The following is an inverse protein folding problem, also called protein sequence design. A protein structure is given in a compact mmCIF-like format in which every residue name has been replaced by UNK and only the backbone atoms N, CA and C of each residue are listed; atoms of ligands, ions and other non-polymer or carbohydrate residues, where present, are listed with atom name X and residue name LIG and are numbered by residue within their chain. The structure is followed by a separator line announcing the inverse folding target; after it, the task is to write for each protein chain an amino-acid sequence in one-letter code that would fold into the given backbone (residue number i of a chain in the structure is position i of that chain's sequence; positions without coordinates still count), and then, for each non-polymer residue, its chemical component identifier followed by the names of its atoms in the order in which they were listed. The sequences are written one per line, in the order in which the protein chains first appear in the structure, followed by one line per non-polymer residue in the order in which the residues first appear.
data_IF_566784831585
#
_entry.id   IF_566784831585
#
_cell.length_a   1.000
_cell.length_b   1.000
_cell.length_c   1.000
_cell.angle_alpha   90.00
_cell.angle_beta   90.00
_cell.angle_gamma   90.00
#
_symmetry.space_group_name_H-M   'P 1'
#
loop_
_entity.id
_entity.type
_entity.pdbx_description
1 polymer ?
#
# COMPACT_ATOMS: atom_id res chain seq x y z
N UNK A 1 -16.23 -35.25 -25.38
CA UNK A 1 -15.32 -34.13 -26.40
C UNK A 1 -16.39 -32.89 -25.56
N UNK A 2 -14.46 -32.55 -25.26
CA UNK A 2 -14.77 -31.09 -24.61
C UNK A 2 -14.71 -29.94 -25.90
N UNK A 3 -16.18 -28.90 -25.79
CA UNK A 3 -16.63 -27.92 -27.08
C UNK A 3 -15.89 -26.72 -26.31
N UNK A 4 -15.45 -26.53 -27.65
CA UNK A 4 -14.03 -24.99 -27.77
C UNK A 4 -15.43 -23.65 -27.59
N UNK A 5 -16.16 -22.97 -26.96
CA UNK A 5 -17.22 -22.08 -27.28
C UNK A 5 -16.12 -21.09 -27.75
N UNK A 6 -17.18 -20.45 -28.75
CA UNK A 6 -17.16 -18.47 -29.48
C UNK A 6 -16.99 -17.67 -28.29
N UNK A 7 -16.20 -16.48 -28.36
CA UNK A 7 -15.79 -15.49 -27.06
C UNK A 7 -17.50 -14.75 -27.21
N UNK A 8 -18.13 -14.52 -27.89
CA UNK A 8 -19.39 -14.08 -27.79
C UNK A 8 -20.27 -15.10 -26.93
N UNK A 9 -20.21 -16.56 -27.26
CA UNK A 9 -20.51 -17.72 -26.22
C UNK A 9 -20.10 -17.07 -24.79
N UNK A 10 -19.00 -16.93 -24.50
CA UNK A 10 -18.21 -16.59 -22.88
C UNK A 10 -18.70 -15.39 -22.39
N UNK A 11 -18.79 -14.17 -23.34
CA UNK A 11 -19.42 -13.18 -23.33
C UNK A 11 -20.66 -13.00 -22.43
N UNK A 12 -21.84 -14.33 -23.33
CA UNK A 12 -22.93 -13.98 -22.73
C UNK A 12 -23.20 -14.52 -21.56
N UNK A 13 -22.72 -15.90 -21.35
CA UNK A 13 -22.34 -16.32 -20.12
C UNK A 13 -22.27 -15.75 -19.08
N UNK A 14 -20.72 -14.91 -18.75
CA UNK A 14 -20.27 -14.52 -18.18
C UNK A 14 -21.00 -13.29 -17.85
N UNK A 15 -21.95 -11.94 -18.86
CA UNK A 15 -22.82 -11.51 -18.37
C UNK A 15 -23.63 -12.41 -17.64
N UNK A 16 -24.66 -13.31 -17.80
CA UNK A 16 -25.70 -13.74 -16.81
C UNK A 16 -25.12 -14.11 -15.58
N UNK A 17 -24.02 -14.69 -15.13
CA UNK A 17 -23.02 -14.70 -13.92
C UNK A 17 -23.16 -13.38 -13.24
N UNK A 18 -23.28 -12.39 -14.27
CA UNK A 18 -22.91 -10.63 -13.22
C UNK A 18 -24.45 -10.16 -13.26
N UNK A 19 -25.30 -10.28 -13.76
CA UNK A 19 -26.32 -9.58 -13.43
C UNK A 19 -27.04 -10.53 -11.93
N UNK A 20 -26.44 -11.36 -11.80
CA UNK A 20 -27.29 -12.29 -10.68
C UNK A 20 -26.32 -12.08 -9.46
N UNK A 21 -24.59 -11.42 -9.65
CA UNK A 21 -23.50 -10.67 -8.40
C UNK A 21 -22.61 -10.04 -9.50
N UNK A 22 -23.11 -8.86 -9.24
CA UNK A 22 -22.01 -7.86 -9.93
C UNK A 22 -20.59 -7.68 -9.41
N UNK A 23 -20.42 -8.34 -8.35
CA UNK A 23 -19.07 -8.30 -7.31
C UNK A 23 -18.21 -9.36 -7.80
N UNK A 24 -18.46 -10.38 -8.96
CA UNK A 24 -17.72 -11.58 -8.63
C UNK A 24 -16.46 -11.25 -9.09
N UNK A 25 -15.32 -11.74 -9.11
CA UNK A 25 -14.31 -11.54 -9.34
C UNK A 25 -14.00 -12.85 -10.31
N UNK A 26 -12.63 -12.61 -11.30
CA UNK A 26 -12.91 -13.64 -12.54
C UNK A 26 -13.18 -15.32 -12.22
N UNK A 27 -12.10 -15.34 -11.23
CA UNK A 27 -12.58 -16.79 -11.05
C UNK A 27 -13.48 -17.46 -10.84
N UNK A 28 -14.36 -16.41 -9.48
CA UNK A 28 -15.67 -17.02 -9.10
C UNK A 28 -16.44 -17.28 -9.92
N UNK A 29 -16.59 -16.08 -11.55
CA UNK A 29 -17.25 -16.41 -12.59
C UNK A 29 -16.63 -17.63 -13.61
N UNK A 30 -15.53 -17.85 -13.72
CA UNK A 30 -15.05 -18.73 -13.98
C UNK A 30 -15.73 -20.17 -13.56
N UNK A 31 -15.54 -20.39 -12.58
CA UNK A 31 -16.68 -21.57 -11.61
C UNK A 31 -17.61 -21.41 -12.08
N UNK A 32 -19.05 -20.18 -11.86
CA UNK A 32 -19.72 -19.81 -12.13
C UNK A 32 -20.49 -20.61 -13.81
N UNK A 33 -19.39 -19.98 -14.80
CA UNK A 33 -19.72 -20.32 -15.77
C UNK A 33 -19.08 -22.02 -15.95
N UNK A 34 -18.08 -22.64 -15.42
CA UNK A 34 -17.85 -23.94 -16.02
C UNK A 34 -19.20 -24.95 -15.47
N UNK A 35 -19.85 -24.53 -14.15
CA UNK A 35 -20.77 -25.06 -13.54
C UNK A 35 -21.93 -25.29 -14.53
N UNK A 36 -22.35 -24.20 -14.99
CA UNK A 36 -23.32 -23.72 -16.16
C UNK A 36 -23.19 -24.88 -17.58
N UNK A 37 -21.73 -24.75 -17.96
CA UNK A 37 -21.22 -25.63 -18.88
C UNK A 37 -20.15 -26.79 -18.88
N UNK A 38 -20.07 -27.81 -18.43
CA UNK A 38 -19.51 -28.53 -18.16
C UNK A 38 -18.48 -28.96 -18.80
N UNK A 39 -19.54 -29.25 -20.18
CA UNK A 39 -18.00 -29.52 -21.51
C UNK A 39 -17.22 -28.67 -22.36
N UNK A 40 -16.78 -27.02 -21.74
CA UNK A 40 -15.98 -25.76 -21.97
C UNK A 40 -14.91 -26.02 -21.90
N UNK A 41 -14.20 -26.32 -23.09
CA UNK A 41 -12.59 -25.89 -22.31
C UNK A 41 -12.38 -24.52 -22.62
N UNK A 42 -12.55 -23.84 -20.87
CA UNK A 42 -12.28 -22.34 -21.02
C UNK A 42 -11.01 -22.38 -19.55
N UNK A 43 -10.11 -21.52 -20.46
CA UNK A 43 -9.21 -21.38 -18.94
C UNK A 43 -9.62 -19.54 -18.80
N UNK A 44 -9.11 -19.48 -17.58
CA UNK A 44 -8.86 -18.27 -16.65
C UNK A 44 -9.04 -16.77 -16.99
N UNK A 45 -7.43 -17.20 -18.17
CA UNK A 45 -7.07 -16.14 -19.09
C UNK A 45 -7.92 -15.80 -20.01
N UNK A 46 -8.18 -16.90 -20.89
CA UNK A 46 -8.95 -16.83 -22.00
C UNK A 46 -10.69 -15.87 -21.71
N UNK A 47 -10.99 -16.33 -20.44
CA UNK A 47 -12.53 -15.49 -19.60
C UNK A 47 -11.94 -14.02 -19.43
N UNK A 48 -10.82 -13.99 -18.69
CA UNK A 48 -10.63 -12.30 -18.29
C UNK A 48 -10.25 -11.83 -19.49
N UNK A 49 -9.77 -12.00 -20.64
CA UNK A 49 -9.56 -10.96 -22.15
C UNK A 49 -11.13 -10.86 -22.58
N UNK A 50 -11.85 -11.95 -22.64
CA UNK A 50 -13.46 -11.99 -23.00
C UNK A 50 -14.12 -10.99 -22.40
N UNK A 51 -13.92 -11.17 -20.77
CA UNK A 51 -14.50 -10.15 -19.70
C UNK A 51 -14.23 -8.77 -20.53
N UNK A 52 -12.40 -8.39 -20.84
CA UNK A 52 -12.26 -7.41 -20.72
C UNK A 52 -12.82 -6.54 -22.46
N UNK A 53 -12.62 -7.02 -23.14
CA UNK A 53 -13.11 -7.16 -24.79
C UNK A 53 -14.50 -6.80 -24.92
N UNK A 54 -15.50 -7.03 -24.07
CA UNK A 54 -17.02 -6.77 -23.97
C UNK A 54 -17.20 -5.67 -22.13
N UNK A 55 -16.29 -4.92 -21.80
CA UNK A 55 -16.90 -4.33 -20.77
C UNK A 55 -17.06 -4.89 -19.59
N UNK A 56 -17.15 -6.30 -19.69
CA UNK A 56 -17.80 -7.15 -18.56
C UNK A 56 -16.65 -7.46 -17.06
N UNK A 57 -15.24 -6.80 -17.32
CA UNK A 57 -14.21 -6.68 -16.20
C UNK A 57 -15.18 -6.51 -15.25
N UNK A 58 -14.92 -6.33 -13.98
CA UNK A 58 -14.51 -5.45 -12.65
C UNK A 58 -14.11 -4.07 -12.99
N UNK A 59 -14.67 -3.22 -12.86
CA UNK A 59 -14.03 -1.83 -12.39
C UNK A 59 -12.60 -2.44 -12.23
N UNK A 60 -11.77 -2.52 -12.76
CA UNK A 60 -10.41 -2.48 -11.57
C UNK A 60 -10.27 -1.42 -11.06
N UNK A 61 -10.11 -1.17 -9.93
CA UNK A 61 -9.45 0.09 -9.19
C UNK A 61 -8.07 0.20 -9.86
N UNK A 62 -8.21 1.25 -11.03
CA UNK A 62 -6.97 1.15 -11.70
C UNK A 62 -5.94 1.23 -10.61
N UNK A 63 -5.15 0.41 -10.81
CA UNK A 63 -3.69 0.71 -10.48
C UNK A 63 -3.04 1.16 -11.84
N UNK A 64 -3.17 2.57 -11.21
CA UNK A 64 -3.20 4.09 -11.88
C UNK A 64 -1.78 3.49 -12.61
N UNK A 65 -1.57 2.90 -14.00
CA UNK A 65 0.22 3.28 -14.55
C UNK A 65 -0.01 4.42 -13.69
N UNK A 66 1.41 4.35 -13.04
CA UNK A 66 2.14 5.48 -13.00
C UNK A 66 2.68 6.34 -14.53
N UNK A 67 1.64 7.55 -14.87
CA UNK A 67 1.87 8.01 -15.90
C UNK A 67 3.17 8.19 -15.54
N UNK A 68 4.05 8.41 -17.36
CA UNK A 68 5.08 9.09 -17.14
C UNK A 68 4.71 10.00 -17.93
N UNK A 69 5.08 10.66 -16.41
CA UNK A 69 4.94 12.11 -16.94
C UNK A 69 5.33 12.91 -17.84
N UNK A 70 5.26 13.92 -18.76
CA UNK A 70 5.72 14.16 -19.52
C UNK A 70 7.35 15.21 -18.92
N UNK A 71 8.31 15.03 -19.02
CA UNK A 71 9.65 15.68 -18.62
C UNK A 71 9.18 16.88 -17.68
N UNK A 72 9.01 17.30 -16.46
CA UNK A 72 8.76 18.45 -15.60
C UNK A 72 10.43 19.82 -15.93
N UNK A 73 10.20 20.49 -16.86
CA UNK A 73 10.90 21.26 -16.61
C UNK A 73 11.62 21.69 -15.12
N UNK A 74 12.95 21.75 -15.40
CA UNK A 74 13.69 22.06 -14.25
C UNK A 74 13.47 23.48 -13.39
N UNK A 75 12.21 23.24 -12.64
CA UNK A 75 11.90 24.29 -11.74
C UNK A 75 13.07 24.29 -10.43
N UNK A 76 13.40 25.25 -10.01
CA UNK A 76 14.10 25.40 -9.38
C UNK A 76 13.55 24.46 -7.71
N UNK A 77 13.48 23.41 -6.92
CA UNK A 77 13.45 22.80 -5.70
C UNK A 77 13.39 24.15 -4.90
N UNK A 78 12.33 24.38 -4.23
CA UNK A 78 12.47 25.55 -3.29
C UNK A 78 13.47 25.20 -2.12
N UNK A 79 13.96 25.82 -1.68
CA UNK A 79 14.63 25.29 0.15
C UNK A 79 13.54 24.98 0.86
N UNK A 80 14.20 23.83 1.71
CA UNK A 80 13.65 23.13 3.07
C UNK A 80 13.12 24.54 3.39
N UNK A 81 12.03 24.91 3.48
CA UNK A 81 11.72 25.98 4.52
C UNK A 81 11.24 25.07 5.50
N UNK A 82 11.33 26.02 6.68
CA UNK A 82 11.48 25.65 8.53
C UNK A 82 9.96 24.43 8.38
N UNK A 83 10.02 23.29 9.30
CA UNK A 83 9.20 22.47 9.00
C UNK A 83 7.70 23.08 9.50
N UNK A 84 7.26 23.07 8.41
CA UNK A 84 5.37 24.00 8.19
C UNK A 84 5.10 23.22 9.73
N UNK A 85 4.82 24.44 10.30
CA UNK A 85 4.23 23.71 12.00
C UNK A 85 2.51 23.35 11.51
N UNK A 86 2.92 21.52 11.86
CA UNK A 86 1.87 21.44 11.31
C UNK A 86 0.35 21.53 12.33
N UNK A 87 -0.32 21.79 11.45
CA UNK A 87 -1.40 22.58 12.56
C UNK A 87 -2.41 21.13 12.93
N UNK A 88 -2.21 20.93 14.31
CA UNK A 88 -2.86 19.91 14.87
C UNK A 88 -4.48 19.51 14.67
N UNK A 89 -4.58 18.87 13.91
CA UNK A 89 -5.99 18.27 13.80
C UNK A 89 -6.27 17.92 15.29
N UNK A 90 -6.17 18.77 16.07
CA UNK A 90 -5.90 18.30 17.62
C UNK A 90 -7.78 18.50 18.47
N UNK A 91 -8.50 18.75 17.48
CA UNK A 91 -9.89 19.34 17.54
C UNK A 91 -10.43 17.94 17.41
N UNK A 92 -9.82 16.82 16.71
CA UNK A 92 -10.89 15.72 16.08
C UNK A 92 -10.62 14.79 17.32
N UNK A 93 -11.28 14.11 17.54
CA UNK A 93 -11.35 13.27 18.39
C UNK A 93 -10.56 11.76 18.03
N UNK A 94 -10.14 11.44 19.08
CA UNK A 94 -8.54 10.14 18.95
C UNK A 94 -9.60 9.01 18.09
N UNK A 95 -8.74 8.68 16.77
CA UNK A 95 -8.95 7.14 16.04
C UNK A 95 -9.91 6.13 16.88
N UNK A 96 -11.06 6.32 16.37
CA UNK A 96 -11.82 5.13 16.98
C UNK A 96 -11.38 3.16 16.02
N UNK A 97 -10.94 2.94 16.75
CA UNK A 97 -10.20 1.41 17.09
C UNK A 97 -11.23 0.47 16.63
N UNK A 98 -10.93 -1.29 16.31
CA UNK A 98 -11.89 -1.91 15.94
C UNK A 98 -11.58 -2.85 17.44
N UNK A 99 -12.30 -3.27 17.63
CA UNK A 99 -12.38 -4.03 19.20
C UNK A 99 -11.59 -5.28 19.39
N UNK A 100 -11.11 -5.96 17.72
CA UNK A 100 -9.67 -6.91 17.19
C UNK A 100 -9.12 -6.26 16.18
N UNK A 101 -8.61 -5.04 16.80
CA UNK A 101 -7.89 -4.44 15.69
C UNK A 101 -6.81 -5.18 14.96
N UNK A 102 -6.46 -6.54 15.36
CA UNK A 102 -5.64 -7.15 14.55
C UNK A 102 -6.17 -8.17 13.66
N UNK A 103 -7.43 -8.56 13.99
CA UNK A 103 -7.88 -9.37 13.16
C UNK A 103 -8.31 -8.76 11.79
N UNK A 104 -9.24 -7.39 12.32
CA UNK A 104 -9.35 -6.29 11.16
C UNK A 104 -8.41 -6.31 10.07
N UNK A 105 -6.78 -5.90 10.84
CA UNK A 105 -5.79 -5.89 9.86
C UNK A 105 -5.33 -6.81 8.99
N UNK A 106 -5.33 -7.71 9.42
CA UNK A 106 -5.29 -9.37 8.68
C UNK A 106 -6.00 -9.39 7.88
N UNK A 107 -7.44 -9.45 8.24
CA UNK A 107 -8.30 -9.49 6.81
C UNK A 107 -8.65 -8.72 6.00
N UNK A 108 -8.12 -7.10 6.34
CA UNK A 108 -7.90 -5.97 5.15
C UNK A 108 -6.55 -6.47 4.41
N UNK A 109 -5.85 -7.10 4.93
CA UNK A 109 -4.34 -7.48 4.41
C UNK A 109 -4.60 -8.42 2.91
N UNK A 110 -5.69 -9.82 3.60
CA UNK A 110 -5.94 -10.44 2.72
C UNK A 110 -7.03 -9.46 1.38
N UNK A 111 -7.84 -9.11 1.66
CA UNK A 111 -8.56 -8.70 1.01
C UNK A 111 -8.79 -7.87 0.11
N UNK A 112 -7.60 -6.86 0.70
CA UNK A 112 -7.32 -5.85 0.42
C UNK A 112 -5.63 -5.81 -1.08
N UNK A 113 -6.10 -4.97 -2.00
CA UNK A 113 -4.36 -4.71 -2.66
C UNK A 113 -3.39 -4.04 -2.30
N UNK A 114 -4.07 -3.26 -0.91
CA UNK A 114 -3.20 -2.21 -0.37
C UNK A 114 -2.43 -2.95 0.90
N UNK A 115 -1.44 -2.68 1.49
CA UNK A 115 -0.56 -3.13 2.28
C UNK A 115 -1.24 -3.02 3.65
N UNK A 116 -1.57 -1.84 4.04
CA UNK A 116 -1.93 -1.49 5.69
C UNK A 116 -2.96 -0.93 5.48
N UNK A 117 -3.59 -0.91 6.88
CA UNK A 117 -5.04 0.33 6.62
C UNK A 117 -4.30 1.77 8.17
N UNK A 118 -4.68 2.47 7.89
CA UNK A 118 -4.44 3.47 9.32
C UNK A 118 -5.94 3.89 9.38
N UNK A 119 -6.25 4.10 10.76
CA UNK A 119 -7.14 4.46 11.32
C UNK A 119 -7.40 5.46 11.63
N UNK A 120 -8.40 6.66 10.87
CA UNK A 120 -8.16 8.14 10.81
C UNK A 120 -8.71 8.63 12.05
N UNK A 121 -8.92 9.99 12.42
CA UNK A 121 -9.34 11.00 13.19
C UNK A 121 -10.96 10.80 12.66
N UNK A 122 -11.89 11.52 13.77
CA UNK A 122 -13.18 11.69 13.49
C UNK A 122 -14.11 10.75 12.35
N UNK A 123 -15.06 10.86 11.94
CA UNK A 123 -16.35 9.95 11.20
C UNK A 123 -16.22 9.67 9.71
N UNK A 124 -15.37 10.12 9.05
CA UNK A 124 -14.90 10.81 7.77
C UNK A 124 -14.39 9.00 7.05
N UNK A 125 -12.94 9.49 7.13
CA UNK A 125 -11.95 8.44 6.61
C UNK A 125 -11.02 7.44 7.56
N UNK A 126 -10.72 6.57 7.08
CA UNK A 126 -9.57 5.89 7.02
C UNK A 126 -8.43 6.03 5.80
N UNK A 127 -7.49 5.27 6.20
CA UNK A 127 -6.58 5.17 4.98
C UNK A 127 -5.87 4.29 4.37
N UNK A 128 -5.91 3.73 3.03
CA UNK A 128 -5.35 2.48 3.07
C UNK A 128 -3.34 3.22 2.77
N UNK A 129 -2.79 2.23 3.08
CA UNK A 129 -0.99 2.74 2.76
C UNK A 129 -0.95 1.31 1.93
N UNK A 130 0.15 1.82 1.19
CA UNK A 130 0.65 0.99 0.40
C UNK A 130 2.30 1.23 0.01
N UNK A 131 3.04 0.18 0.28
CA UNK A 131 4.02 0.25 0.21
C UNK A 131 5.04 0.28 -1.52
N UNK A 132 5.97 0.45 -1.38
CA UNK A 132 6.94 -0.36 -2.50
C UNK A 132 7.29 -1.54 -2.11
N UNK A 133 7.51 -2.51 -3.25
CA UNK A 133 7.35 -4.09 -3.19
C UNK A 133 8.81 -4.45 -1.58
N UNK A 134 9.60 -3.62 -2.07
CA UNK A 134 10.88 -4.03 -1.39
C UNK A 134 10.21 -3.71 0.26
N UNK A 135 9.87 -2.91 0.50
CA UNK A 135 9.19 -2.02 1.95
C UNK A 135 7.82 -3.39 2.34
N UNK A 136 7.18 -3.55 1.51
CA UNK A 136 6.15 -4.33 1.42
C UNK A 136 6.35 -5.85 2.31
N UNK A 137 7.57 -6.07 1.56
CA UNK A 137 8.24 -7.60 1.81
C UNK A 137 8.70 -7.45 3.04
N UNK A 138 9.76 -6.52 3.77
CA UNK A 138 10.14 -6.20 4.78
C UNK A 138 8.74 -6.15 5.78
N UNK A 139 7.89 -5.53 6.10
CA UNK A 139 6.86 -5.09 6.96
C UNK A 139 6.16 -6.75 6.79
N UNK A 140 5.66 -6.96 5.94
CA UNK A 140 5.14 -8.64 6.14
C UNK A 140 5.89 -9.58 6.88
N UNK A 141 7.38 -9.86 6.26
CA UNK A 141 8.08 -10.45 7.22
C UNK A 141 7.72 -10.32 8.53
N UNK A 142 8.25 -9.36 9.21
CA UNK A 142 8.60 -9.14 10.75
C UNK A 142 6.53 -8.82 11.15
N UNK A 143 5.42 -8.66 10.33
CA UNK A 143 4.04 -8.80 11.02
C UNK A 143 4.28 -10.35 10.45
N UNK A 144 4.66 -11.65 10.31
CA UNK A 144 4.35 -12.54 10.10
C UNK A 144 5.68 -13.13 11.45
N UNK A 145 6.27 -12.71 11.92
CA UNK A 145 7.50 -12.92 12.22
C UNK A 145 6.47 -12.80 14.90
N UNK A 146 6.13 -12.02 14.07
CA UNK A 146 5.22 -11.21 15.24
C UNK A 146 3.83 -12.14 15.32
N UNK A 147 3.08 -12.56 14.10
CA UNK A 147 2.39 -13.52 14.17
C UNK A 147 2.52 -14.73 14.96
N UNK A 148 3.78 -15.28 14.39
CA UNK A 148 4.20 -16.46 15.14
C UNK A 148 4.88 -16.38 16.35
N UNK A 149 5.37 -15.17 16.99
CA UNK A 149 5.65 -15.23 18.46
C UNK A 149 4.21 -15.29 19.61
N UNK A 150 3.20 -14.59 18.66
CA UNK A 150 1.56 -14.62 19.30
C UNK A 150 1.87 -13.02 19.98
N UNK A 151 0.77 -12.82 21.10
CA UNK A 151 0.90 -11.09 21.45
C UNK A 151 1.43 -11.53 22.92
N UNK A 152 2.29 -10.57 23.16
CA UNK A 152 3.16 -9.85 24.47
C UNK A 152 1.43 -10.04 25.59
N UNK A 153 1.60 -11.19 26.66
CA UNK A 153 0.90 -11.39 27.79
C UNK A 153 1.34 -10.51 28.93
N UNK A 154 2.26 -9.59 29.21
CA UNK A 154 2.25 -9.43 30.40
C UNK A 154 3.36 -7.92 30.44
N UNK A 155 3.15 -7.34 30.98
CA UNK A 155 3.64 -5.58 31.05
C UNK A 155 5.38 -5.71 30.34
N UNK A 156 6.19 -6.87 30.82
CA UNK A 156 7.65 -6.67 30.08
C UNK A 156 7.51 -7.65 29.10
N UNK A 157 6.38 -8.54 28.81
CA UNK A 157 6.69 -8.93 27.22
C UNK A 157 6.29 -7.03 26.26
N UNK A 158 5.37 -6.76 27.05
CA UNK A 158 5.11 -5.58 26.09
C UNK A 158 6.04 -4.76 25.66
N UNK A 159 6.83 -4.58 27.26
CA UNK A 159 7.89 -3.55 26.73
C UNK A 159 8.87 -4.19 26.33
N UNK A 160 9.28 -5.30 26.27
CA UNK A 160 10.33 -6.01 25.45
C UNK A 160 10.07 -6.13 23.78
N UNK A 161 8.53 -5.88 23.22
CA UNK A 161 8.09 -5.84 22.32
C UNK A 161 7.98 -4.57 21.94
N UNK A 162 7.62 -3.33 22.54
CA UNK A 162 7.91 -2.04 22.10
C UNK A 162 9.31 -1.72 21.87
N UNK A 163 10.27 -2.49 22.27
CA UNK A 163 11.94 -1.75 21.75
C UNK A 163 12.57 -2.64 21.04
N UNK A 164 11.45 -4.01 20.81
CA UNK A 164 12.01 -4.60 19.73
C UNK A 164 12.68 -3.94 18.09
N UNK A 165 13.11 -4.18 17.50
CA UNK A 165 13.80 -3.54 16.30
C UNK A 165 12.77 -3.58 15.03
N UNK A 166 12.03 -5.01 15.03
CA UNK A 166 10.54 -5.28 14.00
C UNK A 166 9.42 -4.01 14.46
N UNK A 167 9.45 -4.02 15.97
CA UNK A 167 8.41 -2.54 16.30
C UNK A 167 8.36 -1.26 15.33
N UNK A 168 9.65 -1.46 16.21
CA UNK A 168 10.38 -0.37 15.42
C UNK A 168 10.08 0.63 14.00
N UNK A 169 11.05 -0.92 13.39
CA UNK A 169 10.80 -0.45 12.06
C UNK A 169 9.30 -0.22 11.51
N UNK A 170 8.32 -0.95 11.90
CA UNK A 170 7.07 -1.00 11.40
C UNK A 170 6.88 -0.05 11.61
N UNK A 171 6.67 1.40 12.31
CA UNK A 171 6.20 2.17 13.26
C UNK A 171 7.51 3.27 12.33
N UNK A 172 8.19 3.33 12.40
CA UNK A 172 9.21 4.30 11.23
C UNK A 172 8.47 4.23 9.60
N UNK A 173 8.44 3.11 9.64
CA UNK A 173 7.65 3.08 7.79
C UNK A 173 6.11 3.50 7.56
N UNK A 174 5.48 3.47 9.13
CA UNK A 174 3.74 3.86 8.56
C UNK A 174 4.00 5.42 9.15
N UNK A 175 4.74 5.70 9.63
CA UNK A 175 4.79 7.28 10.15
C UNK A 175 4.95 8.43 9.01
N UNK A 176 5.39 8.27 7.82
CA UNK A 176 5.42 9.58 6.75
C UNK A 176 4.03 8.92 6.36
N UNK A 177 3.39 7.39 5.93
CA UNK A 177 1.81 7.67 6.10
C UNK A 177 0.92 8.40 6.90
N UNK A 178 1.29 8.13 8.56
CA UNK A 178 0.72 8.65 9.46
C UNK A 178 0.54 10.43 9.18
N UNK A 179 2.17 10.78 8.78
CA UNK A 179 1.82 12.09 9.01
C UNK A 179 1.39 12.85 7.64
N UNK A 180 0.97 11.93 6.85
CA UNK A 180 0.51 12.54 5.44
C UNK A 180 -1.05 12.62 5.66
N UNK A 181 -2.00 11.38 6.53
CA UNK A 181 -2.97 11.02 6.99
C UNK A 181 -3.65 12.45 8.06
N UNK A 182 -2.39 13.27 8.41
CA UNK A 182 -3.31 14.04 9.54
C UNK A 182 -3.42 13.60 11.10
N UNK A 183 -2.75 12.05 10.89
CA UNK A 183 -2.68 11.33 12.39
C UNK A 183 -1.48 11.32 13.20
N UNK A 184 -1.71 11.95 14.35
CA UNK A 184 -0.28 12.09 15.24
C UNK A 184 0.48 10.71 15.28
N UNK A 185 1.51 10.98 16.41
CA UNK A 185 2.40 9.62 16.94
C UNK A 185 1.48 8.93 17.33
N UNK A 186 1.26 8.85 19.06
CA UNK A 186 -0.08 8.88 19.84
C UNK A 186 -0.98 8.27 18.95
N UNK A 187 -1.81 8.12 18.26
CA UNK A 187 -2.64 7.16 17.15
C UNK A 187 -1.94 6.32 16.48
N UNK A 188 -0.73 6.38 15.51
CA UNK A 188 0.07 5.70 15.09
C UNK A 188 0.13 4.24 16.47
N UNK A 189 0.91 4.40 17.22
CA UNK A 189 1.38 4.00 18.86
C UNK A 189 -0.26 3.25 19.37
N UNK A 190 -0.85 3.77 19.39
CA UNK A 190 -2.35 2.93 19.87
C UNK A 190 -2.71 2.46 19.25
N UNK A 191 -2.51 2.51 17.68
CA UNK A 191 -3.35 1.59 16.85
C UNK A 191 -2.63 0.49 16.45
N UNK A 192 -0.84 0.16 16.43
CA UNK A 192 -0.29 -0.80 16.84
C UNK A 192 -0.07 -1.68 18.40
N UNK A 193 -0.54 -0.60 19.50
CA UNK A 193 -0.64 -0.96 20.71
C UNK A 193 -1.81 -2.33 20.54
N UNK A 194 -2.77 -1.59 20.06
CA UNK A 194 -4.45 -2.47 19.90
C UNK A 194 -3.83 -3.59 19.00
N UNK A 195 -3.37 -3.52 17.87
CA UNK A 195 -3.11 -4.85 16.98
C UNK A 195 -2.26 -5.88 17.30
N UNK A 196 -1.26 -5.40 18.51
CA UNK A 196 0.29 -6.21 18.00
C UNK A 196 0.51 -6.14 19.57
N UNK A 197 -0.56 -5.70 20.58
CA UNK A 197 -0.14 -5.37 21.68
C UNK A 197 1.28 -4.60 22.77
N UNK A 198 1.52 -3.82 21.64
CA UNK A 198 3.03 -2.94 22.06
C UNK A 198 2.71 -1.74 22.10
N UNK A 199 3.09 -0.73 22.24
CA UNK A 199 3.30 1.16 21.77
C UNK A 199 4.64 1.37 21.78
N UNK A 200 5.39 1.02 20.59
CA UNK A 200 6.43 1.71 20.51
C UNK A 200 7.08 2.95 20.29
N UNK A 201 5.70 4.22 20.57
CA UNK A 201 5.87 5.27 20.12
C UNK A 201 6.84 6.14 21.40
N UNK A 202 6.65 5.51 22.61
CA UNK A 202 7.35 6.47 23.87
C UNK A 202 8.81 6.28 23.61
N UNK A 203 9.14 4.81 23.07
CA UNK A 203 10.85 4.81 22.77
C UNK A 203 11.80 5.14 22.04
N UNK A 204 10.66 5.66 20.91
CA UNK A 204 11.66 6.38 19.35
C UNK A 204 12.21 7.70 20.08
N UNK A 205 13.62 7.62 19.57
CA UNK A 205 13.70 8.86 19.70
C UNK A 205 13.49 10.25 18.62
N UNK A 206 12.82 11.34 19.46
CA UNK A 206 13.00 12.52 18.90
C UNK A 206 13.28 13.71 19.09
N UNK A 207 14.35 14.17 18.00
CA UNK A 207 15.12 15.54 17.93
C UNK A 207 14.06 16.46 18.80
N UNK A 208 14.55 16.95 19.95
CA UNK A 208 14.38 18.21 21.20
C UNK A 208 14.80 19.55 20.68
N UNK A 209 16.17 19.26 19.80
CA UNK A 209 17.08 20.42 19.64
C UNK A 209 17.23 20.60 18.27
N UNK A 210 17.58 21.76 17.82
CA UNK A 210 18.21 21.97 16.37
C UNK A 210 18.85 20.92 16.08
N UNK A 211 20.37 20.61 17.11
CA UNK A 211 21.37 20.06 16.86
C UNK A 211 20.89 18.90 16.60
N UNK A 212 20.12 17.89 18.12
CA UNK A 212 19.92 16.81 17.47
C UNK A 212 18.86 16.37 16.29
N UNK A 213 18.17 17.23 15.18
CA UNK A 213 16.90 17.14 14.48
C UNK A 213 18.61 17.38 13.39
N UNK A 214 19.28 17.59 13.50
CA UNK A 214 20.50 18.15 12.32
C UNK A 214 21.27 16.59 12.19
N UNK A 215 21.48 15.98 13.41
CA UNK A 215 21.99 15.03 13.28
C UNK A 215 21.61 13.85 12.99
N UNK A 216 19.71 13.76 13.45
CA UNK A 216 18.71 12.74 12.79
C UNK A 216 18.84 12.71 11.23
N UNK A 217 18.50 13.76 11.02
CA UNK A 217 18.69 14.27 9.12
C UNK A 217 19.48 13.86 8.53
N UNK A 218 20.74 14.13 9.46
CA UNK A 218 22.15 13.77 8.83
C UNK A 218 21.88 11.78 8.20
N UNK A 219 21.83 11.14 9.69
CA UNK A 219 21.50 9.57 9.62
C UNK A 219 20.27 9.49 8.93
N UNK A 220 19.46 9.87 8.74
CA UNK A 220 18.13 9.46 7.92
C UNK A 220 18.62 9.55 6.21
N UNK A 221 19.58 10.81 5.59
CA UNK A 221 20.08 10.82 4.81
C UNK A 221 20.63 10.00 4.18
N UNK A 222 21.77 9.57 5.39
CA UNK A 222 22.88 8.29 4.67
C UNK A 222 22.16 7.21 5.08
N UNK A 223 21.13 6.40 5.73
CA UNK A 223 20.40 5.32 5.29
C UNK A 223 19.51 5.21 4.32
N UNK A 224 19.28 6.35 3.82
CA UNK A 224 18.29 6.38 2.23
C UNK A 224 19.57 6.38 1.60
N UNK A 225 20.68 6.78 1.39
CA UNK A 225 21.74 6.76 0.52
C UNK A 225 22.33 5.12 0.61
N UNK A 226 22.38 4.63 1.25
CA UNK A 226 22.82 3.12 1.63
C UNK A 226 22.11 1.94 0.89
N UNK A 227 20.65 2.38 1.44
CA UNK A 227 19.28 1.75 0.87
C UNK A 227 19.35 2.14 -0.83
N UNK A 228 19.40 3.66 -1.27
CA UNK A 228 19.61 3.66 -2.88
C UNK A 228 20.65 2.65 -3.36
N UNK A 229 21.65 2.59 -2.69
CA UNK A 229 22.83 1.79 -3.16
C UNK A 229 22.57 0.29 -3.16
N UNK A 230 21.95 -0.44 -1.90
CA UNK A 230 21.57 -1.71 -1.94
C UNK A 230 20.55 -2.21 -3.18
N UNK A 231 19.63 -1.14 -3.10
CA UNK A 231 18.75 -1.49 -4.17
C UNK A 231 18.99 -1.27 -5.24
N UNK A 232 19.79 -0.35 -6.06
CA UNK A 232 19.91 -0.53 -7.19
C UNK A 232 21.50 -1.96 -7.33
N UNK A 233 22.04 -2.34 -6.83
CA UNK A 233 22.45 -3.49 -7.18
C UNK A 233 21.22 -5.00 -6.98
N UNK A 234 20.45 -5.07 -6.46
CA UNK A 234 19.76 -5.99 -6.47
C UNK A 234 18.65 -5.68 -7.69
N UNK A 235 18.37 -4.77 -8.37
CA UNK A 235 17.65 -4.56 -9.41
C UNK A 235 18.72 -4.72 -10.35
N UNK A 236 20.20 -4.64 -10.62
CA UNK A 236 20.98 -4.95 -11.64
C UNK A 236 21.13 -6.02 -11.95
N UNK A 237 21.01 -6.84 -10.57
CA UNK A 237 21.53 -8.46 -10.41
C UNK A 237 19.88 -9.34 -10.82
N UNK A 238 18.50 -8.73 -10.52
CA UNK A 238 17.26 -8.99 -11.25
C UNK A 238 17.34 -8.84 -12.58
N UNK A 239 17.67 -7.19 -13.62
CA UNK A 239 17.77 -6.98 -14.54
C UNK A 239 18.57 -7.69 -15.55
N UNK A 240 19.87 -8.65 -14.95
CA UNK A 240 20.71 -9.29 -15.54
C UNK A 240 19.90 -10.96 -15.88
N UNK A 241 19.28 -10.96 -14.33
CA UNK A 241 19.03 -12.44 -14.69
C UNK A 241 17.45 -12.62 -15.61
N UNK A 242 16.85 -11.71 -15.91
CA UNK A 242 15.72 -11.38 -16.65
C UNK A 242 16.13 -11.49 -17.62
N UNK A 243 17.38 -11.12 -18.45
CA UNK A 243 17.59 -11.01 -19.57
C UNK A 243 17.09 -12.08 -20.68
N UNK A 244 16.37 -11.95 -21.73
CA UNK A 244 16.06 -13.54 -22.40
C UNK A 244 15.10 -14.23 -22.31
N UNK A 245 14.40 -14.26 -20.85
CA UNK A 245 13.34 -14.59 -20.17
C UNK A 245 11.58 -13.27 -20.33
N UNK A 246 11.07 -14.19 -20.54
CA UNK A 246 9.58 -13.61 -20.44
C UNK A 246 9.27 -12.19 -19.56
N UNK A 247 10.24 -12.56 -18.77
CA UNK A 247 10.50 -11.30 -17.27
C UNK A 247 11.09 -10.09 -18.02
N UNK A 248 12.43 -9.93 -18.95
CA UNK A 248 12.49 -8.74 -19.77
C UNK A 248 12.02 -7.72 -20.11
N UNK A 249 12.43 -6.83 -19.29
CA UNK A 249 12.05 -5.23 -19.17
C UNK A 249 11.54 -5.01 -18.07
N UNK A 250 10.62 -5.90 -16.98
CA UNK A 250 10.44 -5.94 -15.53
C UNK A 250 11.06 -4.72 -14.90
N UNK A 251 12.41 -5.09 -14.89
CA UNK A 251 12.97 -3.18 -14.44
C UNK A 251 13.02 -2.58 -15.77
N UNK A 252 12.56 -1.73 -15.46
CA UNK A 252 13.07 -0.06 -16.28
C UNK A 252 14.52 0.26 -16.64
N UNK A 253 15.22 0.38 -17.31
CA UNK A 253 16.36 0.65 -17.64
C UNK A 253 16.89 1.38 -18.57
N UNK A 254 17.45 2.33 -18.32
CA UNK A 254 18.23 3.55 -19.71
C UNK A 254 18.75 2.76 -20.94
N UNK A 255 18.86 3.75 -21.71
CA UNK A 255 19.61 3.46 -22.47
C UNK A 255 21.06 2.78 -22.85
N UNK A 256 21.52 2.53 -21.35
CA UNK A 256 22.64 1.88 -21.15
C UNK A 256 22.45 0.43 -20.30
N UNK A 257 21.17 0.63 -20.07
CA UNK A 257 20.49 -0.81 -19.68
C UNK A 257 21.09 -0.96 -18.09
N UNK A 258 21.44 0.14 -17.96
CA UNK A 258 21.15 0.20 -16.37
C UNK A 258 19.72 0.32 -15.68
N UNK A 259 19.62 0.28 -14.51
CA UNK A 259 18.26 0.59 -13.61
C UNK A 259 18.18 2.03 -13.43
N UNK A 260 16.69 2.28 -13.86
CA UNK A 260 16.30 3.94 -13.50
C UNK A 260 15.68 3.70 -12.50
N UNK A 261 16.43 4.84 -11.23
CA UNK A 261 16.12 4.95 -9.88
C UNK A 261 15.28 6.23 -10.03
N UNK A 262 13.90 5.79 -9.26
CA UNK A 262 12.98 7.02 -9.06
C UNK A 262 13.18 7.47 -7.93
N UNK A 263 13.25 8.31 -6.90
CA UNK A 263 12.92 8.88 -5.80
C UNK A 263 11.66 8.41 -4.97
N UNK A 264 10.86 8.94 -6.00
CA UNK A 264 9.23 8.97 -5.59
C UNK A 264 8.39 8.05 -5.69
N UNK A 265 9.11 6.99 -6.35
CA UNK A 265 8.77 5.16 -6.34
C UNK A 265 9.55 4.41 -5.46
N UNK A 266 10.95 4.67 -5.65
CA UNK A 266 11.46 3.78 -5.27
C UNK A 266 12.80 4.01 -4.26
N UNK A 267 12.45 5.07 -3.21
CA UNK A 267 12.70 5.78 -1.86
C UNK A 267 12.55 4.96 -0.82
N UNK A 268 13.42 4.91 0.00
CA UNK A 268 13.07 4.29 1.28
C UNK A 268 11.86 4.68 1.81
N UNK A 269 11.17 5.81 2.25
CA UNK A 269 9.79 6.07 2.69
C UNK A 269 8.73 6.22 1.38
N UNK A 270 9.22 5.92 0.26
CA UNK A 270 7.94 6.33 -0.50
C UNK A 270 6.52 5.47 -0.04
N UNK A 271 5.55 6.13 -0.05
CA UNK A 271 3.97 5.63 0.31
C UNK A 271 2.89 6.18 -0.73
N UNK A 272 1.95 4.98 -1.06
CA UNK A 272 1.22 5.60 -1.60
C UNK A 272 0.13 5.56 -0.69
N UNK A 273 -1.04 6.46 -0.45
CA UNK A 273 -1.66 6.76 0.77
C UNK A 273 -3.13 6.81 0.17
N UNK A 274 -4.25 6.13 0.38
CA UNK A 274 -5.40 5.94 -0.52
C UNK A 274 -6.41 6.39 0.40
N UNK A 275 -7.71 7.07 0.62
CA UNK A 275 -8.60 7.37 1.31
C UNK A 275 -9.56 6.14 1.12
N UNK A 276 -10.10 5.44 2.42
CA UNK A 276 -11.10 4.80 2.50
C UNK A 276 -12.30 5.51 3.11
N UNK A 277 -13.46 5.40 2.89
CA UNK A 277 -14.54 5.81 3.43
C UNK A 277 -14.91 4.51 4.87
N UNK A 278 -14.97 5.17 6.35
CA UNK A 278 -14.98 4.87 7.26
C UNK A 278 -16.46 3.80 7.28
N UNK A 279 -16.54 2.48 7.77
CA UNK A 279 -17.00 1.76 7.38
C UNK A 279 -17.70 1.00 6.13
N UNK A 280 -17.26 1.33 5.06
CA UNK A 280 -17.52 0.56 3.56
C UNK A 280 -16.08 0.11 3.36
N UNK A 281 -14.68 0.76 3.58
CA UNK A 281 -13.47 0.49 3.21
C UNK A 281 -13.35 1.12 1.62
N UNK A 282 -14.14 1.93 1.44
CA UNK A 282 -14.33 2.16 -0.35
C UNK A 282 -13.67 3.13 -0.77
N UNK A 283 -12.44 2.62 -1.44
CA UNK A 283 -11.08 3.86 -2.01
C UNK A 283 -12.03 5.27 -2.42
N UNK A 284 -11.39 6.47 -2.20
CA UNK A 284 -11.80 7.93 -2.50
C UNK A 284 -10.43 8.39 -3.00
N UNK A 285 -9.80 7.80 -3.33
CA UNK A 285 -8.55 8.23 -4.37
C UNK A 285 -7.48 8.86 -3.29
N UNK A 286 -6.26 8.73 -4.25
CA UNK A 286 -5.10 9.02 -3.32
C UNK A 286 -4.94 9.95 -2.74
N UNK A 287 -4.03 10.38 -1.83
CA UNK A 287 -3.70 11.43 -1.63
C UNK A 287 -2.20 12.22 -1.88
N UNK A 288 -2.87 13.48 -2.27
CA UNK A 288 -1.32 14.03 -3.14
C UNK A 288 -0.03 13.90 -2.22
N UNK A 289 1.33 13.42 -3.06
CA UNK A 289 2.43 13.47 -2.22
C UNK A 289 3.44 14.42 -1.91
N UNK A 290 2.87 15.69 -2.84
CA UNK A 290 3.49 16.93 -2.08
C UNK A 290 1.79 18.34 -2.14
N UNK A 291 2.23 18.85 -0.51
CA UNK A 291 1.59 20.05 -0.96
C UNK A 291 0.13 20.21 -0.15
N UNK A 292 -0.55 21.17 0.80
CA UNK A 292 -1.78 21.71 1.01
C UNK A 292 -3.16 20.98 0.99
N UNK A 293 -3.22 20.20 2.07
CA UNK A 293 -4.60 19.31 2.02
C UNK A 293 -5.60 20.17 1.66
N UNK A 294 -6.21 20.14 1.37
CA UNK A 294 -8.28 20.81 1.56
C UNK A 294 -9.23 19.25 1.70
N UNK A 295 -9.69 19.56 3.19
CA UNK A 295 -10.44 18.91 3.67
C UNK A 295 -11.68 17.81 3.02
N UNK A 296 -11.96 18.99 2.48
CA UNK A 296 -13.62 19.04 1.56
C UNK A 296 -13.35 18.39 0.14
N UNK A 297 -12.34 17.52 -0.15
CA UNK A 297 -12.53 17.17 -1.67
C UNK A 297 -13.40 16.33 -1.73
N UNK A 298 -14.44 16.07 -2.89
CA UNK A 298 -15.13 14.93 -2.17
C UNK A 298 -14.70 13.73 -2.46
N UNK A 299 -15.35 12.55 -2.79
CA UNK A 299 -14.91 10.82 -3.52
C UNK A 299 -15.16 11.28 -5.06
N UNK A 300 -14.29 11.26 -5.97
CA UNK A 300 -14.12 11.25 -6.96
C UNK A 300 -14.88 9.68 -7.43
N UNK A 301 -16.26 9.89 -7.35
CA UNK A 301 -17.05 8.51 -7.86
C UNK A 301 -16.89 8.77 -9.52
N UNK A 302 -15.48 8.31 -10.11
CA UNK A 302 -15.34 7.88 -11.92
C UNK A 302 -14.94 7.01 -11.43
N UNK A 303 -16.19 5.54 -11.97
CA UNK A 303 -16.11 4.56 -11.70
C UNK A 303 -15.25 4.38 -13.95
#
# INVERSE_FOLDING_TARGET
MSATPSNDEIAAAARKVRQTAPDMGAAKVLAAVKDAHPDWALSEQRLRKVMKEHGLGLPHPSLSTPQIFPKAATTSRPSPGAPGFYRPHDEAPAPVLPIDARAEQLRYQKESPRSYKLYGRGTKWDYAVTWNVDMQLMVTMMQNRMLEAGLPRDARQKQQWAEAPMMRTIFEQLWPAAQRAGLSREDLGRQLEAEWGANPEPLIFYPRTKRELMVWEAQRADEAAKYKVNSMRIKREMARAARGTEHEGSVKTDARGQPLWDEEVNGQYVVILTRLHKGTDVECGDLPQHEGWDSDMPCSHTL
#
